data_IF_647740289472
#
_entry.id   IF_647740289472
#
_cell.length_a   1.000
_cell.length_b   1.000
_cell.length_c   1.000
_cell.angle_alpha   90.00
_cell.angle_beta   90.00
_cell.angle_gamma   90.00
#
_symmetry.space_group_name_H-M   'P 1'
#
loop_
_entity.id
_entity.type
_entity.pdbx_description
1 polymer ?
#
# COMPACT_ATOMS: atom_id res chain seq x y z
N UNK A 1 3.37 -11.25 25.98
CA UNK A 1 3.24 -11.30 24.86
C UNK A 1 3.92 -12.12 24.37
N UNK A 2 3.47 -12.75 22.79
CA UNK A 2 4.43 -13.89 22.26
C UNK A 2 5.48 -13.69 21.98
N UNK A 3 6.66 -14.22 21.84
CA UNK A 3 7.78 -13.88 21.64
C UNK A 3 8.27 -14.17 19.85
N UNK A 4 8.75 -13.21 19.50
CA UNK A 4 9.17 -13.43 17.68
C UNK A 4 10.86 -14.55 17.87
N UNK A 5 10.59 -15.43 16.82
CA UNK A 5 11.68 -16.52 16.86
C UNK A 5 12.08 -16.47 15.51
N UNK A 6 13.80 -16.58 15.52
CA UNK A 6 14.00 -16.96 13.97
C UNK A 6 14.71 -18.33 14.27
N UNK A 7 14.39 -19.08 13.13
CA UNK A 7 15.36 -20.47 13.21
C UNK A 7 16.61 -20.30 12.74
N UNK A 8 17.41 -20.82 13.64
CA UNK A 8 18.68 -20.81 13.50
C UNK A 8 18.93 -22.06 13.21
N UNK A 9 18.54 -23.59 13.57
CA UNK A 9 18.72 -25.10 14.01
C UNK A 9 18.18 -25.36 12.38
N UNK A 10 18.95 -26.55 12.13
CA UNK A 10 18.23 -27.45 10.92
C UNK A 10 18.94 -27.37 9.66
N UNK A 11 20.25 -26.38 9.28
CA UNK A 11 20.97 -26.41 8.21
C UNK A 11 21.37 -27.72 7.59
N UNK A 12 21.92 -28.52 8.00
CA UNK A 12 21.76 -29.97 7.76
C UNK A 12 21.31 -30.83 7.18
N UNK A 13 20.37 -30.42 7.29
CA UNK A 13 19.08 -31.50 7.39
C UNK A 13 17.69 -30.87 6.75
N UNK A 14 17.76 -29.45 6.16
CA UNK A 14 16.40 -28.86 5.18
C UNK A 14 15.55 -28.25 6.54
N UNK A 15 15.90 -28.33 7.48
CA UNK A 15 15.24 -26.90 8.76
C UNK A 15 14.39 -27.93 9.59
N UNK A 16 13.57 -27.62 10.54
CA UNK A 16 13.44 -28.02 11.89
C UNK A 16 12.33 -29.10 10.99
N UNK A 17 12.40 -30.18 12.43
CA UNK A 17 11.37 -31.51 12.14
C UNK A 17 10.17 -30.60 12.90
N UNK A 18 8.84 -30.56 12.34
CA UNK A 18 7.35 -29.75 13.33
C UNK A 18 6.43 -30.89 13.21
N UNK A 19 5.80 -30.63 14.48
CA UNK A 19 4.79 -32.20 15.16
C UNK A 19 4.37 -31.39 15.54
N UNK A 20 2.77 -32.24 15.20
CA UNK A 20 1.32 -31.68 15.31
C UNK A 20 1.17 -31.47 16.72
N UNK A 21 2.00 -31.72 17.93
CA UNK A 21 1.69 -31.97 19.19
C UNK A 21 3.59 -31.45 20.10
N UNK A 22 3.00 -30.76 21.14
CA UNK A 22 4.04 -30.53 22.07
C UNK A 22 5.11 -31.89 22.35
N UNK A 23 4.36 -33.04 21.96
CA UNK A 23 5.05 -34.82 22.40
C UNK A 23 6.65 -34.76 21.81
N UNK A 24 7.37 -35.39 22.18
CA UNK A 24 7.98 -36.35 20.89
C UNK A 24 7.96 -36.96 20.07
N UNK A 25 7.11 -37.93 20.25
CA UNK A 25 6.34 -38.86 19.84
C UNK A 25 4.67 -38.59 19.16
N UNK A 26 4.73 -37.28 19.16
CA UNK A 26 3.71 -36.63 18.64
C UNK A 26 3.96 -36.76 16.82
N UNK A 27 2.79 -36.82 16.03
CA UNK A 27 2.72 -36.78 14.84
C UNK A 27 3.81 -36.13 13.60
N UNK A 28 4.92 -36.50 12.91
CA UNK A 28 5.62 -35.49 12.17
C UNK A 28 5.10 -35.22 11.39
N UNK A 29 4.78 -33.81 10.88
CA UNK A 29 4.27 -33.24 9.60
C UNK A 29 5.88 -33.41 8.72
N UNK A 30 5.04 -33.68 7.13
CA UNK A 30 5.83 -33.99 6.04
C UNK A 30 7.06 -32.81 5.68
N UNK A 31 6.38 -31.47 6.17
CA UNK A 31 7.05 -30.63 5.79
C UNK A 31 7.95 -30.04 6.82
N UNK A 32 9.47 -30.01 6.84
CA UNK A 32 10.29 -29.18 7.99
C UNK A 32 10.48 -27.28 7.69
N UNK A 33 10.14 -27.02 8.92
CA UNK A 33 10.40 -25.57 9.15
C UNK A 33 11.67 -25.15 8.73
N UNK A 34 12.21 -24.16 7.76
CA UNK A 34 12.93 -23.91 7.14
C UNK A 34 14.00 -22.90 8.11
N UNK A 35 15.20 -23.03 7.91
CA UNK A 35 16.21 -22.43 8.37
C UNK A 35 16.32 -20.73 7.88
N UNK A 36 16.14 -19.74 8.81
CA UNK A 36 16.00 -18.50 8.91
C UNK A 36 14.41 -17.53 8.47
N UNK A 37 13.63 -19.37 8.92
CA UNK A 37 12.29 -18.76 8.98
C UNK A 37 11.81 -18.02 9.81
N UNK A 38 11.06 -16.76 9.54
CA UNK A 38 10.48 -16.30 10.98
C UNK A 38 9.07 -16.83 11.70
N UNK A 39 8.77 -17.29 13.34
CA UNK A 39 7.83 -17.59 13.60
C UNK A 39 7.76 -16.81 14.69
N UNK A 40 6.08 -16.47 15.20
CA UNK A 40 5.50 -16.22 16.09
C UNK A 40 5.15 -17.14 16.97
N UNK A 41 5.48 -17.33 18.39
CA UNK A 41 5.12 -17.84 19.34
C UNK A 41 3.69 -17.59 19.72
N UNK A 42 3.04 -19.15 19.78
CA UNK A 42 1.65 -19.22 20.32
C UNK A 42 1.47 -20.20 21.34
N UNK A 43 2.37 -20.43 22.11
CA UNK A 43 2.50 -21.36 22.76
C UNK A 43 3.78 -22.13 23.38
N UNK A 44 4.21 -22.11 24.59
CA UNK A 44 5.25 -23.02 25.29
C UNK A 44 4.97 -24.18 25.78
N UNK A 45 5.77 -24.81 25.87
CA UNK A 45 5.73 -26.28 26.89
C UNK A 45 6.80 -26.84 26.80
N UNK A 46 7.96 -26.07 28.37
CA UNK A 46 9.28 -26.41 28.17
C UNK A 46 10.12 -25.49 26.85
N UNK A 47 11.03 -26.87 26.77
CA UNK A 47 11.64 -26.25 25.54
C UNK A 47 11.10 -26.93 24.16
N UNK A 48 9.75 -26.55 23.87
CA UNK A 48 8.81 -27.06 22.91
C UNK A 48 8.13 -25.35 22.45
N UNK A 49 7.87 -25.08 21.43
CA UNK A 49 7.51 -23.58 20.80
C UNK A 49 6.35 -24.08 19.88
N UNK A 50 4.98 -23.93 20.18
CA UNK A 50 4.27 -23.88 19.26
C UNK A 50 4.44 -22.69 18.24
N UNK A 51 4.32 -22.74 17.26
CA UNK A 51 4.39 -21.20 16.36
C UNK A 51 3.43 -21.31 15.36
N UNK A 52 3.25 -20.28 14.84
CA UNK A 52 2.79 -19.09 13.32
C UNK A 52 3.99 -19.36 12.73
N UNK A 53 3.96 -19.75 11.65
CA UNK A 53 4.99 -19.24 10.12
C UNK A 53 4.41 -17.42 10.12
N UNK A 54 5.45 -16.88 10.31
CA UNK A 54 5.72 -15.52 9.99
C UNK A 54 6.20 -14.82 8.33
N UNK A 55 7.60 -15.73 7.41
CA UNK A 55 8.09 -15.55 6.87
C UNK A 55 9.13 -16.66 6.83
N UNK A 56 9.07 -17.16 5.20
CA UNK A 56 10.53 -18.57 5.13
C UNK A 56 8.85 -19.58 4.85
N UNK A 57 9.55 -20.22 4.74
CA UNK A 57 9.07 -21.92 4.19
C UNK A 57 8.99 -23.02 5.22
N UNK A 58 8.43 -23.64 5.08
CA UNK A 58 7.19 -25.23 5.67
C UNK A 58 5.91 -24.75 6.31
N UNK A 59 5.73 -25.69 7.12
CA UNK A 59 4.15 -25.64 7.87
C UNK A 59 3.92 -24.11 8.41
N UNK A 60 2.71 -23.86 8.10
CA UNK A 60 2.14 -22.72 8.88
C UNK A 60 1.81 -22.58 10.05
N UNK A 61 2.05 -23.90 10.78
CA UNK A 61 2.11 -23.61 12.15
C UNK A 61 2.38 -25.14 12.60
N UNK A 62 3.21 -25.39 14.12
CA UNK A 62 2.99 -26.79 14.65
C UNK A 62 4.13 -26.69 15.63
N UNK A 63 4.53 -27.19 16.44
CA UNK A 63 5.45 -27.29 17.27
C UNK A 63 6.60 -28.00 16.65
N UNK A 64 7.93 -26.51 17.41
CA UNK A 64 9.47 -26.89 17.39
C UNK A 64 10.04 -27.15 18.34
N UNK A 65 11.27 -28.00 18.42
CA UNK A 65 12.36 -27.14 19.89
C UNK A 65 12.78 -26.17 19.67
N UNK A 66 12.93 -25.53 20.72
CA UNK A 66 13.94 -24.57 20.89
C UNK A 66 15.80 -24.63 20.74
N UNK A 67 15.86 -25.99 21.61
CA UNK A 67 16.84 -26.14 21.54
C UNK A 67 17.06 -27.77 21.63
N UNK A 68 18.03 -28.41 21.61
CA UNK A 68 18.15 -29.53 21.28
C UNK A 68 19.93 -29.51 21.58
N UNK A 69 20.27 -30.34 23.18
CA UNK A 69 21.46 -30.62 23.52
C UNK A 69 21.76 -29.01 24.10
N UNK A 70 23.17 -28.74 23.36
CA UNK A 70 23.93 -27.60 23.62
C UNK A 70 23.45 -26.46 22.58
N UNK A 71 22.86 -26.74 21.49
CA UNK A 71 22.50 -26.37 19.98
C UNK A 71 21.45 -25.73 20.13
N UNK A 72 20.92 -24.27 20.39
CA UNK A 72 19.94 -23.66 19.90
C UNK A 72 19.70 -23.59 18.28
N UNK A 73 18.20 -23.94 18.56
CA UNK A 73 17.64 -24.02 17.16
C UNK A 73 16.61 -22.58 16.88
N UNK A 74 16.38 -22.26 17.65
CA UNK A 74 15.84 -21.37 17.73
C UNK A 74 16.50 -20.04 18.54
N UNK A 75 16.61 -18.70 17.87
CA UNK A 75 17.18 -17.57 18.63
C UNK A 75 16.00 -16.68 18.52
N UNK A 76 15.67 -16.33 19.80
CA UNK A 76 14.54 -15.34 20.23
C UNK A 76 14.80 -13.91 19.25
N UNK A 77 14.43 -13.11 18.26
CA UNK A 77 14.41 -12.53 18.00
C UNK A 77 14.60 -11.11 19.03
N UNK A 78 15.72 -10.85 19.60
CA UNK A 78 15.72 -9.60 20.43
C UNK A 78 15.88 -8.66 19.90
N UNK A 79 14.91 -7.63 20.61
CA UNK A 79 14.65 -6.13 19.89
C UNK A 79 16.65 -5.66 20.52
N UNK A 80 17.29 -5.39 19.70
CA UNK A 80 18.85 -5.58 19.74
C UNK A 80 19.45 -4.77 18.21
N UNK A 81 19.15 -3.68 18.04
CA UNK A 81 20.69 -2.84 17.36
C UNK A 81 21.17 -3.58 16.78
N UNK A 82 21.24 -3.64 15.23
CA UNK A 82 22.41 -3.84 14.24
C UNK A 82 22.15 -4.28 13.04
N UNK A 83 20.48 -4.27 12.67
CA UNK A 83 20.52 -5.29 11.47
C UNK A 83 19.22 -3.77 10.97
N UNK A 84 19.54 -3.35 9.43
CA UNK A 84 18.84 -2.49 8.90
C UNK A 84 17.54 -2.25 9.41
N UNK A 85 17.68 -1.03 10.57
CA UNK A 85 16.77 -0.07 11.50
C UNK A 85 15.79 0.60 9.91
N UNK A 86 14.24 0.23 9.72
CA UNK A 86 13.54 0.78 9.28
C UNK A 86 13.56 2.44 10.02
N UNK A 87 13.91 3.52 9.09
CA UNK A 87 14.23 4.74 9.12
C UNK A 87 12.71 5.27 9.80
N UNK A 88 12.26 4.92 11.00
CA UNK A 88 11.30 5.66 11.41
C UNK A 88 11.70 7.20 12.17
N UNK A 89 10.98 7.77 11.53
CA UNK A 89 11.24 9.44 12.06
C UNK A 89 9.73 9.93 12.53
N UNK A 90 10.30 10.19 13.75
CA UNK A 90 9.09 11.78 14.30
C UNK A 90 9.55 12.61 14.24
N UNK A 91 8.47 13.49 14.79
CA UNK A 91 8.59 15.32 14.82
C UNK A 91 9.85 15.61 14.73
N UNK A 92 10.52 15.07 16.25
CA UNK A 92 12.04 15.71 16.78
C UNK A 92 13.01 15.59 15.59
N UNK A 93 12.62 14.09 14.59
CA UNK A 93 13.67 14.44 13.45
C UNK A 93 14.39 15.03 12.61
N UNK A 94 13.02 15.91 12.87
CA UNK A 94 13.11 17.22 11.33
C UNK A 94 14.00 18.76 12.56
N UNK A 95 14.48 19.51 11.72
CA UNK A 95 15.07 20.75 12.26
C UNK A 95 14.06 21.80 13.00
N UNK A 96 14.82 22.39 13.76
CA UNK A 96 14.35 23.88 14.33
C UNK A 96 13.32 24.94 12.94
N UNK A 97 12.27 25.53 13.12
CA UNK A 97 11.52 26.23 12.70
C UNK A 97 12.80 27.63 12.58
N UNK A 98 13.74 27.75 13.18
CA UNK A 98 14.76 28.99 12.59
C UNK A 98 15.80 28.27 11.29
N UNK A 99 15.70 27.43 10.79
CA UNK A 99 16.42 26.91 9.57
C UNK A 99 16.09 27.62 8.36
N UNK A 100 17.08 28.53 7.84
CA UNK A 100 17.05 29.36 7.05
C UNK A 100 16.98 28.53 5.54
N UNK A 101 15.34 28.72 4.57
CA UNK A 101 15.60 28.02 4.11
C UNK A 101 16.54 28.21 2.95
N UNK A 102 17.35 26.93 2.50
CA UNK A 102 18.23 27.22 0.85
C UNK A 102 17.71 28.32 0.04
N UNK A 103 18.10 28.84 -0.58
CA UNK A 103 18.01 29.62 -2.40
C UNK A 103 17.46 28.59 -3.15
N UNK A 104 17.79 27.33 -2.85
CA UNK A 104 17.35 25.87 -4.11
C UNK A 104 16.66 25.09 -3.18
N UNK A 105 15.85 26.17 -2.60
CA UNK A 105 14.82 25.21 -2.36
C UNK A 105 13.50 25.20 -2.93
N UNK A 106 12.86 24.16 -3.93
CA UNK A 106 12.10 23.96 -4.38
C UNK A 106 10.43 24.57 -3.85
N UNK A 107 9.58 25.13 -4.66
CA UNK A 107 8.21 25.73 -4.03
C UNK A 107 7.44 24.60 -3.49
N UNK A 108 7.46 23.84 -3.46
CA UNK A 108 7.14 22.97 -2.50
C UNK A 108 7.67 22.56 -1.33
N UNK A 109 8.93 22.79 -1.53
CA UNK A 109 9.88 22.87 -0.10
C UNK A 109 9.44 23.66 0.37
N UNK A 110 9.64 24.99 -0.03
CA UNK A 110 8.62 25.88 0.74
C UNK A 110 7.52 26.03 1.56
N UNK A 111 6.54 25.69 0.63
CA UNK A 111 5.14 25.49 0.84
C UNK A 111 5.16 24.87 2.14
N UNK A 112 5.69 23.49 2.31
CA UNK A 112 5.57 22.77 3.11
C UNK A 112 6.21 23.14 4.21
N UNK A 113 7.17 23.93 4.30
CA UNK A 113 8.19 24.67 5.37
C UNK A 113 7.24 25.14 6.27
N UNK A 114 6.69 26.44 5.47
CA UNK A 114 5.98 27.63 6.28
C UNK A 114 4.27 26.53 6.33
N UNK A 115 4.22 25.82 5.42
CA UNK A 115 2.54 25.27 6.45
C UNK A 115 2.44 24.49 7.52
N UNK A 116 3.88 23.59 7.79
CA UNK A 116 4.00 23.25 9.11
C UNK A 116 4.63 24.02 9.76
N UNK A 117 4.73 24.87 9.73
CA UNK A 117 5.65 26.24 10.85
C UNK A 117 7.12 25.37 11.23
N UNK A 118 7.66 25.13 9.79
CA UNK A 118 9.01 24.90 10.39
C UNK A 118 9.41 23.57 10.26
N UNK A 119 8.56 22.81 10.48
CA UNK A 119 8.05 21.45 11.34
C UNK A 119 9.04 20.38 10.16
N UNK A 120 8.75 20.70 8.64
CA UNK A 120 9.04 20.08 7.27
C UNK A 120 10.05 20.23 7.08
N UNK A 121 11.54 20.63 7.40
CA UNK A 121 12.68 21.17 6.78
C UNK A 121 12.97 20.47 5.80
N UNK A 122 13.55 20.73 4.61
CA UNK A 122 13.92 20.57 2.94
C UNK A 122 15.34 19.99 2.81
N UNK A 123 15.83 19.98 4.24
CA UNK A 123 17.07 19.12 4.10
C UNK A 123 16.97 17.87 4.88
N UNK A 124 16.48 17.75 6.12
CA UNK A 124 15.99 16.80 6.63
C UNK A 124 15.21 15.78 5.74
N UNK A 125 14.33 16.29 5.09
CA UNK A 125 13.75 15.23 4.03
C UNK A 125 14.68 14.85 3.02
N UNK A 126 15.76 15.70 2.66
CA UNK A 126 16.70 15.42 1.59
C UNK A 126 17.70 14.08 2.29
N UNK A 127 17.85 14.21 3.86
CA UNK A 127 18.52 13.11 4.28
C UNK A 127 17.75 11.97 4.91
N UNK A 128 16.40 12.10 4.92
CA UNK A 128 15.40 10.56 5.29
C UNK A 128 15.39 9.91 3.54
N UNK A 129 15.50 10.85 2.42
CA UNK A 129 15.37 10.25 1.77
C UNK A 129 16.80 9.67 0.96
N UNK A 130 15.85 7.82 -0.08
CA UNK A 130 16.93 6.62 -0.22
C UNK A 130 17.58 7.28 -1.47
N UNK A 131 18.89 6.97 -1.79
CA UNK A 131 19.43 7.74 -2.39
C UNK A 131 19.21 7.35 -3.99
N UNK A 132 19.36 8.11 -4.87
CA UNK A 132 18.36 7.48 -5.94
C UNK A 132 18.84 6.50 -6.86
N UNK A 133 18.57 5.64 -7.89
CA UNK A 133 18.69 4.50 -7.95
C UNK A 133 20.46 4.78 -9.48
N UNK A 134 21.20 4.09 -9.42
CA UNK A 134 22.53 4.22 -9.85
C UNK A 134 22.15 4.14 -11.67
N UNK A 135 21.39 3.55 -11.95
CA UNK A 135 20.77 2.89 -13.26
C UNK A 135 19.47 1.76 -13.43
N UNK A 136 18.66 2.45 -14.02
CA UNK A 136 17.14 1.59 -14.42
C UNK A 136 15.78 2.67 -13.38
N UNK A 137 14.60 1.91 -13.55
CA UNK A 137 13.62 3.31 -13.27
C UNK A 137 13.37 2.31 -11.74
N UNK A 138 13.94 2.97 -10.54
CA UNK A 138 12.93 3.18 -9.41
C UNK A 138 11.84 3.36 -9.16
N UNK A 139 11.12 2.99 -8.54
CA UNK A 139 9.83 3.05 -8.69
C UNK A 139 9.25 3.46 -6.70
N UNK A 140 8.60 4.35 -6.61
CA UNK A 140 8.19 4.82 -5.18
C UNK A 140 7.13 4.82 -5.13
N UNK A 141 6.33 3.53 -3.70
CA UNK A 141 4.94 3.34 -3.68
C UNK A 141 4.85 4.40 -2.27
N UNK A 142 3.58 5.40 -2.11
CA UNK A 142 3.08 6.01 -1.21
C UNK A 142 2.12 5.81 -0.80
N UNK A 143 2.14 5.40 0.77
CA UNK A 143 0.87 5.29 1.22
C UNK A 143 0.63 6.19 2.39
N UNK A 144 -0.44 7.29 2.66
CA UNK A 144 -0.98 7.99 3.64
C UNK A 144 -1.67 6.82 4.55
N UNK A 145 -1.35 7.11 5.93
CA UNK A 145 -2.56 6.71 6.44
C UNK A 145 -2.64 6.80 7.95
N UNK A 146 -2.97 6.26 8.49
CA UNK A 146 -3.22 6.43 10.29
C UNK A 146 -3.35 5.56 11.15
N UNK A 147 -2.91 5.65 12.76
CA UNK A 147 -2.58 4.48 13.66
C UNK A 147 -4.72 3.72 13.60
N UNK A 148 -5.01 4.90 13.63
CA UNK A 148 -6.33 4.06 13.77
C UNK A 148 -6.89 2.98 12.86
N UNK A 149 -5.76 3.05 12.02
CA UNK A 149 -6.20 2.07 10.51
C UNK A 149 -5.35 0.91 10.43
N UNK A 150 -4.31 0.91 11.66
CA UNK A 150 -3.09 -0.52 11.66
C UNK A 150 -3.50 -1.48 11.50
N UNK A 151 -4.80 -1.73 11.21
CA UNK A 151 -5.52 -3.23 10.84
C UNK A 151 -5.19 -3.75 9.39
N UNK A 152 -4.93 -2.67 8.87
CA UNK A 152 -4.75 -2.64 6.98
C UNK A 152 -3.58 -2.45 7.21
N UNK A 153 -2.78 -2.51 7.87
CA UNK A 153 -0.55 -2.06 7.28
C UNK A 153 0.12 -3.18 7.43
N UNK A 154 -0.54 -4.56 7.86
CA UNK A 154 0.02 -6.19 6.76
C UNK A 154 -0.46 -6.19 5.99
N UNK A 155 -1.61 -5.91 5.38
CA UNK A 155 -2.29 -6.27 3.84
C UNK A 155 -1.27 -4.90 2.84
N UNK A 156 -1.09 -3.95 3.42
CA UNK A 156 -0.78 -3.24 2.58
C UNK A 156 1.00 -3.43 2.32
N UNK A 157 1.76 -4.21 3.58
CA UNK A 157 2.79 -5.13 2.94
C UNK A 157 2.76 -6.09 2.54
N UNK A 158 2.09 -7.07 2.34
CA UNK A 158 1.07 -8.36 1.30
C UNK A 158 1.51 -7.54 -0.10
N UNK A 159 0.29 -6.28 -0.12
CA UNK A 159 0.66 -5.98 -1.88
C UNK A 159 1.40 -5.14 -2.35
N UNK A 160 2.59 -4.69 -1.71
CA UNK A 160 3.51 -3.85 -1.74
C UNK A 160 4.71 -5.47 -2.09
N UNK A 161 5.15 -6.31 -0.86
CA UNK A 161 6.20 -7.37 -1.51
C UNK A 161 5.91 -8.01 -2.54
N UNK A 162 4.27 -8.32 -2.89
CA UNK A 162 4.33 -9.24 -3.94
C UNK A 162 4.19 -8.49 -5.32
N UNK A 163 4.44 -7.01 -5.28
CA UNK A 163 5.01 -6.42 -6.80
C UNK A 163 5.92 -6.91 -7.19
N UNK A 164 5.57 -7.23 -8.73
CA UNK A 164 6.81 -7.94 -9.92
C UNK A 164 7.68 -7.14 -10.17
N UNK A 165 7.60 -5.77 -9.74
CA UNK A 165 8.60 -4.51 -9.74
C UNK A 165 9.91 -4.35 -9.53
N UNK A 166 11.02 -4.64 -9.51
CA UNK A 166 12.14 -5.50 -8.64
C UNK A 166 12.26 -3.88 -8.01
N UNK A 167 12.92 -3.06 -8.36
CA UNK A 167 13.28 -1.68 -7.91
C UNK A 167 12.31 -0.50 -7.39
N UNK A 168 11.82 -0.94 -6.28
CA UNK A 168 11.05 -0.60 -6.14
C UNK A 168 10.76 -0.17 -4.08
N UNK A 169 10.42 0.92 -3.48
CA UNK A 169 10.23 1.77 -2.14
C UNK A 169 9.30 1.91 -1.31
N UNK A 170 8.94 1.37 -0.50
CA UNK A 170 7.47 1.93 0.15
C UNK A 170 7.57 2.91 1.32
N UNK A 171 6.77 4.17 0.76
CA UNK A 171 7.16 5.48 1.76
C UNK A 171 5.53 5.66 2.70
N UNK A 172 5.22 5.22 3.77
CA UNK A 172 4.55 5.25 5.05
C UNK A 172 4.58 6.91 5.54
N UNK A 173 3.18 7.45 5.30
CA UNK A 173 3.48 8.55 5.88
C UNK A 173 2.08 8.17 7.20
N UNK A 174 1.83 8.22 8.27
CA UNK A 174 1.01 7.56 8.75
C UNK A 174 0.79 9.35 10.13
N UNK A 175 -0.22 9.21 10.53
CA UNK A 175 -0.78 10.38 11.95
C UNK A 175 -1.52 9.43 12.35
N UNK A 176 -0.74 10.02 14.42
CA UNK A 176 -1.15 9.11 15.06
C UNK A 176 -1.48 10.30 16.34
N UNK A 177 -2.67 10.00 17.58
CA UNK A 177 -2.77 10.50 18.52
C UNK A 177 -2.29 9.65 19.78
N UNK A 178 -0.92 9.89 20.09
CA UNK A 178 -0.75 9.01 21.00
C UNK A 178 0.61 8.10 20.38
N UNK A 179 -0.06 6.80 20.10
CA UNK A 179 1.21 6.03 19.46
C UNK A 179 1.30 5.73 17.81
N UNK A 180 2.38 5.53 17.05
CA UNK A 180 2.67 4.81 15.97
C UNK A 180 1.85 3.35 15.99
N UNK A 181 2.14 2.97 14.81
CA UNK A 181 2.07 1.70 14.05
C UNK A 181 3.02 0.29 14.48
N UNK A 182 2.98 -0.33 15.42
CA UNK A 182 3.47 -1.40 15.92
C UNK A 182 4.28 -2.14 14.84
N UNK A 183 3.11 -2.40 14.00
CA UNK A 183 3.89 -3.01 12.40
C UNK A 183 4.96 -2.72 12.04
N UNK A 184 5.10 -1.16 11.70
CA UNK A 184 6.07 -0.54 10.35
C UNK A 184 7.05 -0.15 11.85
N UNK A 185 6.91 0.07 13.23
CA UNK A 185 8.52 0.01 13.64
C UNK A 185 8.83 -1.74 13.86
N UNK A 186 8.31 -2.53 13.99
CA UNK A 186 8.96 -3.70 13.68
C UNK A 186 9.32 -4.16 12.57
N UNK A 187 9.00 -3.83 11.46
CA UNK A 187 9.10 -4.75 10.44
C UNK A 187 10.61 -4.65 9.48
N UNK A 188 11.21 -3.32 10.18
CA UNK A 188 12.89 -4.25 9.96
C UNK A 188 12.88 -3.86 8.08
N UNK A 189 12.51 -3.55 7.40
CA UNK A 189 12.56 -3.81 5.98
C UNK A 189 13.35 -2.50 5.29
N UNK A 190 14.48 -2.92 5.01
CA UNK A 190 15.43 -1.92 4.32
C UNK A 190 14.90 -1.13 3.05
N UNK A 191 13.77 -1.22 2.18
CA UNK A 191 12.97 -0.57 1.16
C UNK A 191 11.76 -0.15 1.27
N UNK A 192 11.62 0.12 2.89
CA UNK A 192 10.77 0.66 3.75
C UNK A 192 11.50 2.53 4.19
N UNK A 193 10.66 3.56 4.01
CA UNK A 193 10.59 4.64 4.76
C UNK A 193 9.49 5.02 5.63
N UNK A 194 9.56 4.80 6.88
CA UNK A 194 8.31 5.30 7.71
C UNK A 194 8.15 6.22 8.35
N UNK A 195 6.92 7.51 8.34
CA UNK A 195 7.25 8.46 8.72
C UNK A 195 6.26 8.47 9.71
N UNK A 196 6.15 8.37 11.37
CA UNK A 196 5.56 8.74 12.18
C UNK A 196 4.91 10.13 12.54
N UNK A 197 3.70 10.60 12.45
CA UNK A 197 3.35 12.11 12.65
C UNK A 197 2.31 12.20 13.89
N UNK A 198 2.84 12.51 14.77
CA UNK A 198 1.95 13.19 15.75
C UNK A 198 1.18 14.52 15.53
N UNK A 199 0.19 14.17 15.81
CA UNK A 199 -1.04 14.94 15.37
C UNK A 199 -2.26 14.90 13.59
N UNK A 200 -2.46 16.17 13.31
CA UNK A 200 -3.31 16.09 11.99
C UNK A 200 -2.07 16.70 10.69
N UNK A 201 -1.66 16.24 9.92
CA UNK A 201 -1.72 16.35 8.28
C UNK A 201 -2.83 16.00 7.53
N UNK A 202 -3.18 16.65 6.64
CA UNK A 202 -4.18 16.03 5.19
C UNK A 202 -3.57 14.99 4.41
N UNK A 203 -4.32 14.37 3.76
CA UNK A 203 -4.30 13.56 3.00
C UNK A 203 -3.22 14.11 1.80
N UNK A 204 -3.30 15.26 0.98
CA UNK A 204 -1.91 15.94 0.36
C UNK A 204 -1.15 16.11 0.98
N UNK A 205 -1.11 17.16 2.10
CA UNK A 205 -0.31 16.98 3.14
C UNK A 205 1.05 15.50 2.93
N UNK A 206 0.46 14.74 3.29
CA UNK A 206 0.87 12.96 3.03
C UNK A 206 1.70 12.90 1.91
N UNK A 207 0.89 13.28 1.18
CA UNK A 207 0.91 12.48 -0.54
C UNK A 207 1.86 13.55 -1.01
N UNK A 208 2.46 14.96 -0.84
CA UNK A 208 3.17 15.73 -1.33
C UNK A 208 4.76 15.43 -0.08
N UNK A 209 4.52 15.02 1.22
CA UNK A 209 5.61 14.62 1.78
C UNK A 209 6.41 13.56 1.20
N UNK A 210 5.48 12.36 1.05
CA UNK A 210 5.58 11.29 0.05
C UNK A 210 6.56 11.77 -1.38
N UNK A 211 6.24 12.61 -1.67
CA UNK A 211 6.87 13.16 -3.16
C UNK A 211 8.23 13.36 -3.03
N UNK A 212 8.05 14.44 -2.04
CA UNK A 212 9.75 14.63 -1.35
C UNK A 212 10.40 13.55 -1.23
N UNK A 213 10.03 12.49 -0.39
CA UNK A 213 11.01 11.63 0.40
C UNK A 213 11.28 10.30 -0.88
N UNK A 214 10.54 10.31 -1.56
CA UNK A 214 10.28 9.68 -2.85
C UNK A 214 11.65 9.60 -3.56
N UNK A 215 12.85 8.60 -3.81
CA UNK A 215 13.75 8.16 -4.91
C UNK A 215 13.84 7.62 -5.69
N UNK A 216 12.43 7.32 -6.56
CA UNK A 216 11.99 6.85 -7.45
C UNK A 216 11.93 8.22 -8.61
N UNK A 217 11.89 7.74 -9.54
CA UNK A 217 11.57 8.58 -10.93
C UNK A 217 9.62 8.70 -11.36
N UNK A 218 9.57 7.39 -10.45
CA UNK A 218 7.61 7.52 -10.57
C UNK A 218 6.82 6.90 -9.41
N UNK A 219 6.13 7.79 -9.08
CA UNK A 219 5.55 7.44 -7.85
C UNK A 219 4.13 6.76 -8.16
N UNK A 220 3.55 6.03 -7.15
CA UNK A 220 2.33 4.90 -7.18
C UNK A 220 1.92 5.08 -6.08
N UNK A 221 0.65 5.27 -5.98
CA UNK A 221 -0.03 5.32 -5.13
C UNK A 221 -1.00 4.54 -4.64
N UNK A 222 -0.49 4.13 -3.14
CA UNK A 222 -1.62 3.06 -2.69
C UNK A 222 -2.39 3.71 -1.73
N UNK A 223 -3.75 3.25 -1.50
CA UNK A 223 -3.99 3.26 -0.29
C UNK A 223 -3.80 2.20 0.51
N UNK A 224 -4.21 1.75 2.06
CA UNK A 224 -3.83 1.19 3.19
C UNK A 224 -4.92 -0.22 2.89
N UNK A 225 -5.85 0.27 2.83
CA UNK A 225 -7.49 -0.66 2.86
C UNK A 225 -7.38 -1.49 1.58
N UNK A 226 -6.73 -0.67 0.43
CA UNK A 226 -7.17 -1.44 -1.23
C UNK A 226 -5.95 -2.40 -0.89
N UNK A 227 -6.06 -3.16 -1.89
CA UNK A 227 -5.45 -4.42 -2.45
C UNK A 227 -5.02 -4.29 -3.55
N UNK A 228 -3.29 -4.84 -3.77
CA UNK A 228 -3.28 -4.24 -5.43
C UNK A 228 -2.00 -5.41 -5.63
N UNK A 229 -2.64 -6.28 -6.53
CA UNK A 229 -2.12 -7.32 -7.63
C UNK A 229 -1.22 -7.35 -7.55
N UNK A 230 0.11 -8.91 -7.61
CA UNK A 230 1.68 -8.42 -8.32
C UNK A 230 1.81 -7.97 -9.48
N UNK A 231 0.80 -7.51 -10.33
CA UNK A 231 1.19 -7.10 -11.81
C UNK A 231 0.78 -5.52 -11.37
N UNK A 232 -0.03 -5.13 -10.71
CA UNK A 232 -0.06 -3.57 -10.55
C UNK A 232 1.15 -2.77 -10.92
N UNK A 233 1.86 -2.60 -9.90
CA UNK A 233 2.90 -1.31 -10.34
C UNK A 233 3.24 -1.75 -11.89
N UNK A 234 3.72 -2.54 -12.19
CA UNK A 234 4.04 -3.12 -13.31
C UNK A 234 3.36 -3.01 -14.34
N UNK A 235 2.41 -2.90 -14.45
CA UNK A 235 1.37 -2.58 -15.82
C UNK A 235 0.99 -1.44 -15.83
N UNK A 236 0.65 -0.41 -14.96
CA UNK A 236 0.64 0.72 -14.70
C UNK A 236 1.77 2.02 -15.15
N UNK A 237 3.19 1.37 -14.80
CA UNK A 237 4.59 1.74 -14.58
C UNK A 237 4.61 1.62 -16.24
N UNK A 238 4.66 0.59 -16.96
CA UNK A 238 4.65 0.27 -18.21
C UNK A 238 3.89 1.08 -19.35
N UNK A 239 2.51 0.86 -18.97
CA UNK A 239 1.21 2.00 -19.97
C UNK A 239 1.98 2.91 -19.83
N UNK A 240 2.20 3.50 -18.20
CA UNK A 240 2.94 5.44 -18.64
C UNK A 240 4.18 5.86 -19.41
N UNK A 241 5.28 4.57 -19.52
CA UNK A 241 6.28 4.90 -20.13
C UNK A 241 5.72 4.60 -21.65
N UNK A 242 5.09 3.40 -22.32
CA UNK A 242 5.22 3.13 -23.23
C UNK A 242 4.03 4.20 -24.10
N UNK A 243 3.09 5.00 -23.63
CA UNK A 243 2.24 5.56 -23.90
C UNK A 243 2.68 6.92 -23.56
N UNK A 244 4.14 6.99 -22.81
CA UNK A 244 4.74 8.53 -23.28
C UNK A 244 4.13 9.79 -22.26
N UNK A 245 3.31 9.28 -21.33
CA UNK A 245 2.07 9.72 -19.98
C UNK A 245 3.21 10.36 -18.96
N UNK A 246 2.72 11.37 -18.55
CA UNK A 246 2.82 12.32 -17.24
C UNK A 246 2.38 11.52 -15.82
N UNK A 247 0.77 10.98 -15.79
CA UNK A 247 0.15 10.10 -14.96
C UNK A 247 -0.78 9.53 -15.70
N UNK A 248 -0.85 8.44 -14.98
CA UNK A 248 -2.19 7.49 -15.40
C UNK A 248 -3.11 6.81 -14.80
N UNK A 249 -4.11 7.10 -14.56
CA UNK A 249 -5.12 6.75 -13.50
C UNK A 249 -5.83 5.34 -14.20
N UNK A 250 -6.61 4.88 -13.62
CA UNK A 250 -8.11 3.91 -13.53
C UNK A 250 -8.96 4.44 -14.11
N UNK A 251 -9.47 4.19 -15.09
CA UNK A 251 -10.79 4.87 -15.29
C UNK A 251 -12.26 3.72 -15.39
N UNK A 252 -11.51 2.26 -14.54
CA UNK A 252 -12.62 1.50 -14.61
C UNK A 252 -12.32 0.31 -13.48
N UNK A 253 -12.50 -0.54 -12.69
CA UNK A 253 -11.87 -0.96 -11.53
C UNK A 253 -12.88 -1.85 -10.71
N UNK A 254 -12.58 -2.87 -10.06
CA UNK A 254 -13.11 -4.07 -9.39
C UNK A 254 -13.92 -3.43 -8.00
N UNK A 255 -14.12 -3.47 -7.12
CA UNK A 255 -14.91 -3.32 -5.59
C UNK A 255 -15.40 -5.05 -5.36
N UNK A 256 -14.91 -4.86 -3.85
CA UNK A 256 -15.30 -5.65 -3.08
C UNK A 256 -15.54 -5.29 -2.06
N UNK A 257 -17.10 -5.00 -1.70
CA UNK A 257 -18.06 -4.72 -0.68
C UNK A 257 -18.16 -5.94 0.34
N UNK A 258 -17.00 -5.40 1.68
CA UNK A 258 -16.43 -6.47 2.94
C UNK A 258 -17.89 -6.68 3.63
N UNK A 259 -19.15 -5.81 3.39
CA UNK A 259 -20.41 -6.15 4.26
C UNK A 259 -21.59 -7.06 3.24
N UNK A 260 -21.52 -6.81 2.33
CA UNK A 260 -22.32 -7.39 1.58
C UNK A 260 -21.59 -8.82 1.05
N UNK A 261 -20.23 -9.03 1.19
CA UNK A 261 -19.41 -10.30 0.73
C UNK A 261 -19.35 -10.01 -0.82
N UNK A 262 -19.90 -8.95 -1.35
CA UNK A 262 -19.78 -9.28 -3.24
C UNK A 262 -18.86 -8.01 -4.07
N UNK A 263 -18.09 -8.89 -4.71
CA UNK A 263 -17.38 -8.49 -5.97
C UNK A 263 -18.41 -7.59 -7.08
N UNK A 264 -17.92 -6.64 -7.57
CA UNK A 264 -18.91 -5.43 -8.56
C UNK A 264 -17.40 -5.16 -9.19
N UNK A 265 -17.79 -4.71 -11.12
CA UNK A 265 -17.08 -4.12 -11.76
C UNK A 265 -17.30 -2.76 -12.06
N UNK A 266 -16.98 -1.63 -11.81
CA UNK A 266 -16.95 -0.47 -11.48
C UNK A 266 -16.89 0.26 -12.96
N UNK A 267 -17.09 0.89 -14.07
CA UNK A 267 -17.16 1.51 -15.27
C UNK A 267 -17.54 2.87 -15.42
N UNK A 268 -17.37 4.31 -14.83
CA UNK A 268 -18.05 4.97 -14.48
C UNK A 268 -18.82 5.93 -16.02
N UNK A 269 -17.82 5.41 -16.89
CA UNK A 269 -18.36 6.23 -18.31
C UNK A 269 -19.35 4.86 -19.11
N UNK A 270 -19.64 3.73 -18.63
CA UNK A 270 -20.72 2.67 -19.06
C UNK A 270 -21.61 3.34 -18.03
N UNK A 271 -22.09 3.71 -16.89
CA UNK A 271 -22.69 3.97 -15.65
C UNK A 271 -23.53 5.01 -16.34
N UNK A 272 -22.82 6.45 -17.18
CA UNK A 272 -24.06 7.28 -18.29
C UNK A 272 -24.08 6.83 -19.28
N UNK A 273 -24.48 5.85 -20.00
CA UNK A 273 -25.10 4.73 -21.25
C UNK A 273 -26.60 4.05 -20.54
N UNK A 274 -26.20 4.13 -19.04
CA UNK A 274 -27.70 3.62 -18.69
C UNK A 274 -28.77 4.73 -19.08
N UNK A 275 -29.57 4.35 -19.87
CA UNK A 275 -30.61 5.00 -20.32
C UNK A 275 -31.51 5.14 -19.53
N UNK A 276 -31.24 6.42 -18.71
CA UNK A 276 -32.31 7.95 -17.71
C UNK A 276 -33.55 7.69 -19.15
N UNK A 277 -34.89 7.31 -18.94
CA UNK A 277 -36.11 7.70 -20.32
C UNK A 277 -35.29 9.35 -20.65
N UNK A 278 -35.05 9.33 -22.35
CA UNK A 278 -34.95 10.48 -22.55
C UNK A 278 -36.49 11.11 -22.59
N UNK A 279 -37.42 11.24 -21.94
CA UNK A 279 -38.76 11.71 -22.32
C UNK A 279 -39.48 12.84 -21.57
N UNK A 280 -38.21 13.22 -20.21
CA UNK A 280 -38.64 14.61 -19.55
C UNK A 280 -37.78 15.62 -19.39
N UNK A 281 -36.89 15.25 -20.78
CA UNK A 281 -35.65 16.78 -20.82
C UNK A 281 -35.96 17.72 -22.26
N UNK A 282 -36.61 18.83 -22.23
CA UNK A 282 -35.99 20.17 -23.01
C UNK A 282 -34.90 20.24 -23.25
N UNK A 283 -34.82 20.84 -24.68
CA UNK A 283 -33.32 20.60 -24.98
C UNK A 283 -32.02 21.60 -24.51
N UNK A 284 -32.47 22.94 -23.72
CA UNK A 284 -31.71 23.29 -22.99
C UNK A 284 -31.14 23.00 -21.13
N UNK A 285 -31.73 21.84 -21.14
CA UNK A 285 -31.95 20.76 -20.12
C UNK A 285 -30.79 19.74 -20.22
N UNK A 286 -30.58 19.40 -20.97
CA UNK A 286 -29.97 18.25 -21.79
C UNK A 286 -28.38 18.74 -22.36
N UNK A 287 -27.91 19.67 -22.78
CA UNK A 287 -26.52 20.37 -22.29
C UNK A 287 -25.89 20.49 -21.22
N UNK A 288 -27.13 21.41 -20.53
CA UNK A 288 -26.55 21.71 -18.50
C UNK A 288 -26.48 20.26 -17.77
N UNK A 289 -27.29 18.97 -18.14
CA UNK A 289 -27.32 17.74 -17.50
C UNK A 289 -25.85 16.96 -18.79
N UNK A 290 -25.86 17.39 -20.05
CA UNK A 290 -24.44 16.83 -20.42
C UNK A 290 -23.32 17.27 -19.72
N UNK A 291 -22.87 18.33 -19.53
CA UNK A 291 -21.64 19.41 -18.05
C UNK A 291 -21.95 18.60 -17.05
N UNK A 292 -22.81 18.68 -16.76
CA UNK A 292 -23.03 18.16 -15.31
C UNK A 292 -22.51 16.52 -15.07
N UNK A 293 -23.18 15.64 -16.30
CA UNK A 293 -22.84 14.40 -16.50
C UNK A 293 -21.05 14.11 -16.67
N UNK A 294 -20.54 15.03 -17.67
CA UNK A 294 -18.87 15.11 -17.83
C UNK A 294 -17.95 15.85 -16.75
N UNK A 295 -18.67 16.78 -15.93
CA UNK A 295 -18.13 16.70 -14.40
C UNK A 295 -17.54 15.45 -13.68
N UNK A 296 -19.50 14.98 -13.60
CA UNK A 296 -19.62 13.54 -12.52
C UNK A 296 -18.79 12.41 -13.15
N UNK A 297 -19.03 12.16 -14.04
CA UNK A 297 -17.58 10.76 -14.92
C UNK A 297 -16.19 11.95 -15.12
N UNK A 298 -15.82 12.84 -15.07
CA UNK A 298 -14.72 13.24 -14.98
C UNK A 298 -14.13 13.46 -13.67
N UNK A 299 -14.96 13.60 -12.62
CA UNK A 299 -14.36 13.63 -11.49
C UNK A 299 -14.21 12.02 -10.70
N UNK A 300 -15.39 11.41 -11.26
CA UNK A 300 -15.05 9.65 -11.22
C UNK A 300 -14.12 9.11 -11.78
N UNK A 301 -13.31 9.48 -13.13
CA UNK A 301 -12.83 8.86 -13.72
C UNK A 301 -11.25 9.47 -13.41
N UNK A 302 -11.28 10.16 -13.17
CA UNK A 302 -9.49 11.15 -12.81
C UNK A 302 -9.82 11.42 -10.80
N UNK A 303 -10.64 11.01 -10.41
CA UNK A 303 -10.77 10.75 -8.68
C UNK A 303 -10.41 8.93 -8.57
N UNK A 304 -10.77 8.74 -7.17
CA UNK A 304 -10.43 7.73 -6.44
C UNK A 304 -9.04 7.64 -6.59
N UNK A 305 -8.12 7.69 -5.61
CA UNK A 305 -7.01 8.21 -5.38
C UNK A 305 -6.04 6.85 -4.26
N UNK A 306 -6.74 5.72 -4.97
CA UNK A 306 -6.38 4.55 -5.12
C UNK A 306 -5.61 4.15 -6.06
N UNK A 307 -5.83 4.74 -7.08
CA UNK A 307 -5.61 3.80 -8.44
C UNK A 307 -4.56 4.30 -9.43
N UNK A 308 -4.09 5.60 -9.02
CA UNK A 308 -2.82 6.18 -10.15
C UNK A 308 -1.47 6.18 -9.77
N UNK A 309 -0.68 6.69 -10.89
CA UNK A 309 0.59 6.47 -11.10
C UNK A 309 0.76 7.80 -11.92
N UNK A 310 2.14 8.61 -11.66
CA UNK A 310 2.71 9.52 -12.23
C UNK A 310 4.05 9.86 -11.78
N UNK A 311 4.88 10.62 -12.68
CA UNK A 311 5.98 11.17 -12.76
C UNK A 311 5.97 11.76 -11.57
N UNK A 312 7.41 11.87 -11.24
CA UNK A 312 8.08 12.26 -9.83
C UNK A 312 7.80 13.66 -10.02
N UNK A 313 8.44 14.26 -11.53
CA UNK A 313 9.09 15.18 -11.48
C UNK A 313 7.58 16.59 -11.51
N UNK A 314 6.73 16.19 -12.46
CA UNK A 314 5.67 17.15 -12.36
C UNK A 314 5.03 17.06 -11.50
N UNK A 315 5.00 16.29 -10.50
CA UNK A 315 4.21 15.95 -8.93
C UNK A 315 5.07 16.98 -8.17
N UNK A 316 6.11 17.70 -8.15
CA UNK A 316 6.95 18.52 -7.63
C UNK A 316 6.13 20.13 -7.99
N UNK A 317 5.78 19.97 -9.87
CA UNK A 317 5.65 21.31 -10.08
C UNK A 317 4.33 21.68 -9.61
N UNK A 318 3.14 20.75 -9.33
CA UNK A 318 1.88 20.70 -9.18
C UNK A 318 1.49 19.58 -8.25
N UNK A 319 1.62 20.35 -6.98
CA UNK A 319 1.65 19.56 -5.90
C UNK A 319 0.00 19.18 -5.54
N UNK A 320 0.05 18.36 -4.64
CA UNK A 320 -1.64 17.95 -4.51
C UNK A 320 -1.67 19.11 -3.58
N UNK A 321 -3.33 19.47 -3.19
CA UNK A 321 -3.89 20.34 -2.77
C UNK A 321 -3.60 20.05 -1.19
N UNK A 322 -3.45 20.86 -0.35
CA UNK A 322 -3.40 20.71 1.32
C UNK A 322 -4.95 20.42 1.98
N UNK A 323 -5.65 19.07 1.45
CA UNK A 323 -6.95 19.11 1.89
C UNK A 323 -7.18 17.48 2.32
N UNK A 324 -8.27 17.58 3.13
CA UNK A 324 -8.68 15.87 4.05
C UNK A 324 -9.20 15.29 3.24
N UNK A 325 -9.50 15.82 1.92
CA UNK A 325 -10.54 14.77 1.09
C UNK A 325 -10.44 15.70 -0.55
N UNK A 326 -10.68 14.85 -1.64
CA UNK A 326 -10.68 14.55 -3.02
C UNK A 326 -9.07 15.65 -3.53
N UNK A 327 -8.27 15.33 -3.09
CA UNK A 327 -6.84 15.70 -3.28
C UNK A 327 -6.37 15.02 -4.38
N UNK A 328 -6.89 14.28 -4.69
CA UNK A 328 -6.23 13.28 -5.85
C UNK A 328 -7.09 13.87 -7.30
N UNK A 329 -8.35 14.06 -7.00
CA UNK A 329 -8.71 14.71 -8.23
C UNK A 329 -8.54 16.06 -8.57
N UNK A 330 -8.32 17.17 -7.74
CA UNK A 330 -7.67 18.04 -7.94
C UNK A 330 -6.35 17.78 -8.39
N UNK A 331 -5.28 17.25 -7.90
CA UNK A 331 -4.26 16.50 -8.75
C UNK A 331 -3.98 16.31 -9.50
N UNK A 332 -5.20 15.44 -9.99
CA UNK A 332 -5.03 14.93 -11.68
C UNK A 332 -5.68 15.74 -12.64
N UNK A 333 -6.68 16.48 -12.25
CA UNK A 333 -7.23 17.56 -13.25
C UNK A 333 -6.23 18.65 -13.32
N UNK A 334 -5.34 19.28 -12.34
CA UNK A 334 -4.05 20.44 -11.98
C UNK A 334 -2.95 19.75 -13.63
N UNK A 335 -2.51 18.11 -13.08
CA UNK A 335 -1.81 18.09 -14.27
C UNK A 335 -2.72 17.98 -15.35
N UNK A 336 -3.70 17.29 -15.45
CA UNK A 336 -4.52 17.17 -17.27
C UNK A 336 -4.12 18.86 -17.64
N UNK A 337 -4.66 19.61 -17.00
CA UNK A 337 -4.84 21.19 -17.13
C UNK A 337 -3.10 21.69 -17.95
N UNK A 338 -2.31 21.31 -17.32
CA UNK A 338 -0.92 21.66 -17.46
C UNK A 338 -0.17 20.39 -18.87
N UNK A 339 -0.55 19.29 -19.04
CA UNK A 339 -0.03 18.65 -19.57
C UNK A 339 -1.17 17.47 -20.66
N UNK A 340 -2.49 17.75 -20.73
CA UNK A 340 -3.62 17.51 -22.00
C UNK A 340 -3.39 16.21 -21.45
N UNK A 341 -3.39 15.30 -22.70
CA UNK A 341 -3.36 14.05 -23.50
C UNK A 341 -2.42 13.33 -22.28
N UNK A 342 -1.18 13.74 -22.22
CA UNK A 342 -0.48 12.98 -21.21
C UNK A 342 -0.56 12.51 -19.63
N UNK A 343 -2.20 12.86 -19.08
CA UNK A 343 -2.60 12.55 -18.56
C UNK A 343 -3.65 11.05 -18.45
N UNK A 344 -3.48 10.07 -18.65
CA UNK A 344 -4.08 8.93 -19.23
C UNK A 344 -4.85 8.17 -18.43
N UNK A 345 -5.71 7.78 -19.30
CA UNK A 345 -6.75 6.59 -18.58
C UNK A 345 -6.70 5.15 -18.97
N UNK A 346 -7.05 4.46 -17.73
CA UNK A 346 -6.88 3.22 -18.25
C UNK A 346 -8.09 2.38 -17.58
N UNK A 347 -8.78 1.38 -18.28
CA UNK A 347 -9.28 0.49 -17.53
C UNK A 347 -8.94 -0.90 -17.22
N UNK A 348 -9.27 -1.36 -15.83
CA UNK A 348 -8.43 -2.49 -15.25
C UNK A 348 -9.60 -3.73 -15.58
N UNK A 349 -9.25 -4.42 -16.90
CA UNK A 349 -9.67 -5.79 -17.34
C UNK A 349 -8.89 -6.76 -16.64
N UNK A 350 -7.68 -6.52 -16.24
CA UNK A 350 -7.11 -8.28 -14.89
C UNK A 350 -7.09 -8.09 -13.81
N UNK A 351 -8.23 -7.13 -13.31
CA UNK A 351 -8.16 -7.25 -11.80
C UNK A 351 -6.98 -7.02 -11.11
N UNK A 352 -5.96 -5.75 -11.49
CA UNK A 352 -4.41 -5.52 -11.12
C UNK A 352 -4.93 -4.74 -9.55
N UNK A 353 -5.83 -4.17 -9.15
CA UNK A 353 -6.43 -3.40 -8.20
C UNK A 353 -7.72 -3.80 -8.01
N UNK A 354 -7.95 -4.09 -6.27
CA UNK A 354 -9.25 -4.31 -5.84
C UNK A 354 -9.43 -3.03 -4.90
N UNK A 355 -10.47 -1.74 -5.21
CA UNK A 355 -10.86 -1.06 -4.25
C UNK A 355 -11.96 -1.90 -2.83
N UNK A 356 -11.80 -1.82 -1.76
CA UNK A 356 -12.25 -2.47 -0.72
C UNK A 356 -13.21 -1.57 0.00
N UNK A 357 -14.81 -1.87 -0.01
CA UNK A 357 -15.37 -1.13 -0.09
C UNK A 357 -16.02 -1.36 1.49
N UNK A 358 -15.38 -1.26 2.81
CA UNK A 358 -16.07 -1.20 4.23
C UNK A 358 -16.53 0.18 4.50
N UNK A 359 -17.31 -0.12 5.99
CA UNK A 359 -19.16 0.80 6.55
C UNK A 359 -17.82 1.96 6.88
N UNK A 360 -16.59 2.02 6.30
CA UNK A 360 -16.15 4.10 6.67
C UNK A 360 -14.86 4.13 5.97
N UNK A 361 -15.07 3.94 4.29
CA UNK A 361 -14.92 4.99 3.44
C UNK A 361 -15.31 5.68 3.02
N UNK A 362 -14.19 6.99 2.64
CA UNK A 362 -14.65 8.19 2.45
C UNK A 362 -14.93 8.20 0.91
N UNK A 363 -15.02 7.29 0.03
CA UNK A 363 -16.03 7.77 -1.05
C UNK A 363 -16.19 6.21 -1.53
N UNK A 364 -17.56 6.51 -2.04
CA UNK A 364 -18.48 5.32 -2.17
C UNK A 364 -19.03 5.11 -3.75
N UNK A 365 -18.89 3.99 -4.41
CA UNK A 365 -19.13 3.65 -6.31
C UNK A 365 -20.09 2.73 -6.33
N UNK A 366 -20.35 3.62 -7.27
CA UNK A 366 -21.71 2.51 -8.14
C UNK A 366 -21.38 1.55 -8.79
N UNK A 367 -22.31 0.02 -8.21
CA UNK A 367 -21.65 -1.06 -9.47
C UNK A 367 -22.25 -1.01 -10.50
N UNK A 368 -21.52 -1.22 -11.52
CA UNK A 368 -22.05 -1.16 -12.93
C UNK A 368 -22.47 -2.69 -13.05
N UNK A 369 -21.68 -3.51 -12.94
CA UNK A 369 -22.14 -5.20 -13.00
C UNK A 369 -21.77 -6.15 -11.85
N UNK A 370 -22.05 -7.44 -11.45
CA UNK A 370 -21.63 -7.83 -10.36
C UNK A 370 -20.69 -8.61 -10.98
N UNK A 371 -19.77 -9.80 -10.23
CA UNK A 371 -18.49 -10.14 -10.88
C UNK A 371 -18.95 -11.44 -10.19
N UNK A 372 -18.44 -12.75 -11.05
CA UNK A 372 -18.73 -13.83 -10.39
C UNK A 372 -17.46 -14.46 -9.95
N UNK A 373 -17.99 -15.23 -9.14
CA UNK A 373 -16.34 -16.29 -8.27
C UNK A 373 -15.37 -16.53 -9.10
N UNK A 374 -16.06 -17.41 -10.07
CA UNK A 374 -14.97 -17.73 -11.43
C UNK A 374 -13.99 -16.57 -12.17
N UNK A 375 -14.79 -15.03 -12.15
CA UNK A 375 -13.86 -14.25 -12.79
C UNK A 375 -13.01 -13.76 -11.62
N UNK A 376 -13.89 -13.73 -10.64
CA UNK A 376 -12.62 -13.20 -9.09
C UNK A 376 -11.67 -14.09 -9.35
N UNK A 377 -12.01 -15.32 -9.50
CA UNK A 377 -10.41 -16.79 -9.56
C UNK A 377 -9.74 -16.44 -10.39
N UNK A 378 -9.92 -15.27 -11.27
CA UNK A 378 -8.80 -14.61 -12.85
C UNK A 378 -8.01 -13.94 -12.56
N UNK A 379 -8.66 -12.88 -11.53
CA UNK A 379 -8.37 -12.01 -11.55
C UNK A 379 -6.35 -11.34 -10.92
N UNK A 380 -5.82 -10.90 -11.29
CA UNK A 380 -4.65 -10.45 -10.74
C UNK A 380 -4.39 -10.30 -9.26
N UNK A 381 -5.21 -10.20 -8.78
CA UNK A 381 -5.40 -10.01 -7.21
C UNK A 381 -5.34 -11.39 -6.26
N UNK A 382 -6.35 -12.12 -7.02
CA UNK A 382 -6.18 -13.48 -6.70
C UNK A 382 -5.41 -14.34 -6.47
N UNK A 383 -4.23 -13.60 -7.12
CA UNK A 383 -2.67 -14.27 -6.51
C UNK A 383 -2.50 -13.84 -5.63
N UNK A 384 -3.18 -12.91 -4.84
CA UNK A 384 -2.71 -13.06 -3.25
C UNK A 384 -3.48 -13.80 -2.09
N UNK A 385 -2.86 -14.19 -0.96
CA UNK A 385 -3.13 -15.35 -0.28
C UNK A 385 -4.65 -14.62 0.47
N UNK A 386 -4.43 -13.05 0.56
CA UNK A 386 -5.75 -12.32 1.23
C UNK A 386 -6.98 -12.37 0.22
N UNK A 387 -6.85 -12.16 -0.73
CA UNK A 387 -8.25 -12.84 -1.75
C UNK A 387 -8.37 -14.18 -2.15
N UNK A 388 -7.69 -14.73 -1.77
CA UNK A 388 -8.06 -16.41 -1.60
C UNK A 388 -8.84 -17.00 -0.49
N UNK A 389 -8.75 -16.09 0.35
CA UNK A 389 -8.87 -16.44 1.54
C UNK A 389 -10.89 -15.43 1.46
N UNK A 390 -10.65 -14.41 0.77
CA UNK A 390 -12.34 -13.75 0.57
C UNK A 390 -12.32 -14.81 -0.49
N UNK A 391 -13.19 -15.26 -1.44
CA UNK A 391 -13.05 -15.96 -2.61
C UNK A 391 -13.75 -17.35 -1.52
N UNK A 392 -12.92 -17.87 -0.98
CA UNK A 392 -13.56 -19.00 -0.42
C UNK A 392 -14.99 -18.73 0.55
N UNK A 393 -14.99 -17.09 1.47
CA UNK A 393 -15.74 -17.16 2.40
C UNK A 393 -17.16 -16.75 1.61
N UNK A 394 -17.08 -16.27 -0.22
CA UNK A 394 -18.14 -16.18 -1.14
C UNK A 394 -18.49 -17.45 -1.38
N UNK A 395 -18.08 -18.59 -1.38
CA UNK A 395 -18.46 -19.90 -2.27
C UNK A 395 -18.99 -20.63 -0.54
N UNK A 396 -19.50 -20.08 0.38
CA UNK A 396 -20.02 -20.51 1.63
C UNK A 396 -21.37 -19.82 2.03
N UNK A 397 -22.10 -18.93 1.22
CA UNK A 397 -23.09 -18.14 1.32
C UNK A 397 -24.06 -18.94 -0.09
#
# INVERSE_FOLDING_TARGET
MPGLWRVAGGEGTGGLLVRSGPGLTSEEKQERLATKSLIQEIGRQGLRLQYALVAGSGPGSGWVSIRIREKELLVPEAAGQGAGRIRSYGLADFGSADARLSSESTPLEQALYYQSAGKWDPESLRRLRRAPPASGCRVSVVTPTTSRRSKFHPQLWECFTAQSWRDKELIVLETHQGRPSEFFQSLGAENVVYISLEGDCSIGCKRNLGILLASGQVIVNFDDDDIYGPSYVSSMVRELQRKNLVALTLSAWYDFDTRMNRCGYVDPEALTDLDLPNSILAAAAKTELEKLRRSGVEGAVYGYGFSYVHLREPGLQHPYPDTKMCEDVKFMLQLRDAFGPRVGLRKDLEGICLHVMHGGNTADSMLHRAVSADEIARLDVSKLPIVASMARKMQKE
#
